data_IF_830137462371
#
_entry.id   IF_830137462371
#
_cell.length_a   1.000
_cell.length_b   1.000
_cell.length_c   1.000
_cell.angle_alpha   90.00
_cell.angle_beta   90.00
_cell.angle_gamma   90.00
#
_symmetry.space_group_name_H-M   'P 1'
#
loop_
_entity.id
_entity.type
_entity.pdbx_description
1 polymer ?
#
# COMPACT_ATOMS: atom_id res chain seq x y z
N UNK A 1 37.02 -56.04 -17.47
CA UNK A 1 37.46 -54.94 -18.27
C UNK A 1 36.24 -54.07 -17.94
N UNK A 2 35.98 -53.03 -17.23
CA UNK A 2 34.63 -52.28 -17.32
C UNK A 2 34.02 -51.94 -18.53
N UNK A 3 32.97 -52.00 -19.15
CA UNK A 3 32.71 -51.34 -20.56
C UNK A 3 32.75 -49.74 -20.52
N UNK A 4 33.43 -49.47 -20.74
CA UNK A 4 33.79 -47.40 -20.87
C UNK A 4 32.77 -47.21 -22.03
N UNK A 5 31.98 -48.45 -22.56
CA UNK A 5 31.26 -46.75 -23.56
C UNK A 5 29.79 -46.62 -22.47
N UNK A 6 30.17 -45.09 -23.18
CA UNK A 6 28.81 -44.14 -22.61
C UNK A 6 27.55 -44.72 -23.47
N UNK A 7 26.53 -45.33 -22.67
CA UNK A 7 25.17 -45.21 -23.41
C UNK A 7 24.63 -44.32 -24.18
N UNK A 8 24.52 -44.57 -25.60
CA UNK A 8 24.05 -43.76 -26.13
C UNK A 8 22.84 -42.91 -26.16
N UNK A 9 21.64 -43.89 -25.28
CA UNK A 9 20.49 -43.20 -24.97
C UNK A 9 20.64 -41.81 -23.86
N UNK A 10 21.25 -42.31 -22.71
CA UNK A 10 21.77 -41.07 -21.84
C UNK A 10 22.27 -40.03 -22.19
N UNK A 11 23.55 -39.98 -23.50
CA UNK A 11 24.26 -38.84 -24.03
C UNK A 11 23.26 -38.01 -25.15
N UNK A 12 21.95 -38.94 -25.70
CA UNK A 12 21.35 -38.15 -26.46
C UNK A 12 20.35 -37.46 -25.98
N UNK A 13 19.78 -37.76 -24.54
CA UNK A 13 18.61 -37.23 -23.63
C UNK A 13 19.73 -35.82 -22.74
N UNK A 14 21.20 -35.88 -22.04
CA UNK A 14 21.54 -35.09 -21.86
C UNK A 14 22.12 -33.58 -22.60
N UNK A 15 22.72 -34.28 -23.64
CA UNK A 15 23.62 -33.56 -24.72
C UNK A 15 22.44 -32.40 -26.07
N UNK A 16 21.60 -32.99 -26.03
CA UNK A 16 20.36 -32.54 -26.77
C UNK A 16 20.90 -30.67 -27.22
N UNK A 17 20.61 -30.91 -28.47
CA UNK A 17 21.11 -28.98 -28.64
C UNK A 17 19.66 -28.49 -28.63
N UNK A 18 20.04 -27.05 -28.07
CA UNK A 18 19.12 -26.17 -27.97
C UNK A 18 18.02 -25.36 -29.14
N UNK A 19 17.47 -24.94 -28.93
CA UNK A 19 17.17 -23.94 -29.70
C UNK A 19 17.68 -22.16 -29.78
N UNK A 20 17.76 -21.32 -30.89
CA UNK A 20 18.58 -20.35 -30.77
C UNK A 20 17.50 -19.33 -29.77
N UNK A 21 18.17 -18.58 -28.99
CA UNK A 21 17.56 -17.87 -28.33
C UNK A 21 17.00 -16.30 -29.06
N UNK A 22 15.82 -16.32 -28.89
CA UNK A 22 15.54 -14.74 -29.68
C UNK A 22 16.32 -13.77 -29.15
N UNK A 23 16.49 -12.60 -29.95
CA UNK A 23 16.68 -11.01 -30.49
C UNK A 23 16.67 -10.41 -29.16
N UNK A 24 15.06 -10.42 -29.08
CA UNK A 24 14.89 -9.64 -28.11
C UNK A 24 14.83 -10.38 -26.61
N UNK A 25 15.71 -11.47 -26.30
CA UNK A 25 15.81 -12.09 -25.11
C UNK A 25 16.70 -11.43 -24.26
N UNK A 26 16.74 -11.04 -22.68
CA UNK A 26 17.41 -10.63 -22.04
C UNK A 26 18.55 -11.38 -21.19
N UNK A 27 19.84 -11.03 -20.89
CA UNK A 27 20.61 -12.11 -20.34
C UNK A 27 20.53 -12.03 -18.96
N UNK A 28 20.72 -12.69 -18.20
CA UNK A 28 20.98 -12.62 -16.67
C UNK A 28 22.48 -12.18 -16.26
N UNK A 29 22.52 -10.63 -15.60
CA UNK A 29 23.28 -10.32 -15.26
C UNK A 29 23.28 -9.48 -13.98
N UNK A 30 24.19 -10.00 -13.27
CA UNK A 30 23.98 -9.29 -11.38
C UNK A 30 25.07 -8.28 -11.60
N UNK A 31 24.93 -6.61 -10.52
CA UNK A 31 25.65 -5.62 -10.23
C UNK A 31 26.91 -6.17 -10.42
N UNK A 32 27.98 -5.31 -10.96
CA UNK A 32 29.44 -5.15 -10.37
C UNK A 32 29.32 -4.26 -9.58
N UNK A 33 30.00 -5.11 -8.21
CA UNK A 33 30.37 -4.67 -7.22
C UNK A 33 31.46 -3.82 -7.07
N UNK A 34 32.46 -4.36 -8.01
CA UNK A 34 33.99 -3.78 -7.81
C UNK A 34 33.86 -2.21 -8.29
N UNK A 35 32.52 -2.06 -8.88
CA UNK A 35 32.55 -0.53 -9.72
C UNK A 35 31.55 0.14 -8.65
N UNK A 36 31.77 -0.06 -7.24
CA UNK A 36 30.69 0.24 -6.16
C UNK A 36 29.72 1.24 -6.61
N UNK A 37 28.62 1.00 -7.03
CA UNK A 37 27.30 1.55 -8.06
C UNK A 37 26.88 1.98 -7.31
N UNK A 38 26.47 3.49 -7.38
CA UNK A 38 25.50 4.21 -6.60
C UNK A 38 23.85 3.23 -6.44
N UNK A 39 22.86 3.86 -5.58
CA UNK A 39 21.86 2.93 -5.42
C UNK A 39 21.20 2.95 -6.05
N UNK A 40 20.92 4.04 -6.98
CA UNK A 40 19.82 4.15 -8.38
C UNK A 40 20.33 2.88 -9.32
N UNK A 41 21.66 2.63 -9.46
CA UNK A 41 22.84 1.76 -10.54
C UNK A 41 22.32 0.55 -9.71
N UNK A 42 22.23 0.39 -8.57
CA UNK A 42 22.06 -0.90 -8.14
C UNK A 42 20.63 -1.51 -8.25
N UNK A 43 19.76 -0.71 -8.07
CA UNK A 43 18.26 -1.14 -8.09
C UNK A 43 18.24 -1.11 -9.84
N UNK A 44 18.64 -0.39 -10.59
CA UNK A 44 18.30 -0.73 -12.16
C UNK A 44 19.10 -2.30 -12.44
N UNK A 45 19.96 -2.50 -11.58
CA UNK A 45 20.69 -4.03 -11.80
C UNK A 45 19.50 -5.13 -11.91
N UNK A 46 18.59 -4.59 -10.80
CA UNK A 46 17.19 -5.57 -10.24
C UNK A 46 16.62 -6.35 -11.44
N UNK A 47 16.45 -5.85 -13.03
CA UNK A 47 15.77 -6.34 -13.86
C UNK A 47 16.40 -8.03 -14.27
N UNK A 48 17.67 -7.62 -13.83
CA UNK A 48 18.37 -8.51 -15.10
C UNK A 48 18.85 -9.44 -13.85
N UNK A 49 18.77 -9.72 -12.59
CA UNK A 49 19.28 -10.53 -11.25
C UNK A 49 18.14 -11.90 -11.69
N UNK A 50 17.31 -12.01 -11.72
CA UNK A 50 16.61 -13.11 -12.12
C UNK A 50 15.49 -13.35 -10.37
N UNK A 51 14.75 -13.82 -10.71
CA UNK A 51 13.94 -14.65 -9.71
C UNK A 51 12.70 -13.10 -9.10
N UNK A 52 12.67 -13.01 -7.79
CA UNK A 52 12.09 -11.49 -6.84
C UNK A 52 12.90 -10.39 -7.12
N UNK A 53 14.15 -10.46 -7.73
CA UNK A 53 14.86 -9.08 -7.81
C UNK A 53 14.48 -8.53 -9.11
N UNK A 54 13.86 -9.13 -10.47
CA UNK A 54 13.24 -9.32 -11.29
C UNK A 54 11.83 -8.64 -10.91
N UNK A 55 11.01 -9.15 -10.10
CA UNK A 55 9.57 -8.73 -9.73
C UNK A 55 9.71 -7.28 -9.24
N UNK A 56 10.70 -6.86 -8.23
CA UNK A 56 11.30 -5.67 -7.28
C UNK A 56 11.45 -4.79 -9.01
N UNK A 57 12.01 -4.89 -9.39
CA UNK A 57 12.70 -4.23 -10.63
C UNK A 57 11.25 -3.74 -12.06
N UNK A 58 10.40 -4.67 -11.86
CA UNK A 58 9.25 -4.57 -12.68
C UNK A 58 8.43 -3.76 -11.56
N UNK A 59 8.26 -4.30 -10.42
CA UNK A 59 7.28 -3.13 -9.60
C UNK A 59 7.86 -1.72 -9.89
N UNK A 60 9.40 -1.44 -9.63
CA UNK A 60 9.91 -0.26 -10.20
C UNK A 60 9.22 0.54 -11.28
N UNK A 61 9.46 -0.22 -11.92
CA UNK A 61 8.78 0.24 -13.84
C UNK A 61 7.45 1.27 -13.74
N UNK A 62 6.82 0.10 -12.97
CA UNK A 62 5.10 0.12 -13.18
C UNK A 62 4.88 1.15 -12.47
N UNK A 63 5.63 1.36 -11.36
CA UNK A 63 5.07 2.43 -10.24
C UNK A 63 6.14 3.74 -11.04
N UNK A 64 7.21 3.47 -11.52
CA UNK A 64 7.12 5.05 -12.54
C UNK A 64 6.08 5.11 -13.75
N UNK A 65 5.88 4.09 -14.15
CA UNK A 65 4.79 4.60 -15.61
C UNK A 65 3.68 5.09 -14.46
N UNK A 66 3.08 4.69 -13.64
CA UNK A 66 1.95 5.08 -12.81
C UNK A 66 2.52 6.73 -12.52
N UNK A 67 3.38 7.08 -12.11
CA UNK A 67 3.47 8.62 -11.12
C UNK A 67 3.81 9.29 -13.11
N UNK A 68 4.16 8.94 -14.51
CA UNK A 68 5.06 9.42 -15.03
C UNK A 68 3.90 10.13 -16.08
N UNK A 69 2.51 8.97 -16.32
CA UNK A 69 1.48 8.84 -17.00
C UNK A 69 0.42 10.33 -16.80
N UNK A 70 -0.05 11.09 -18.19
CA UNK A 70 -0.50 11.73 -18.04
C UNK A 70 -1.86 11.57 -19.02
N UNK A 71 -3.13 12.21 -18.68
CA UNK A 71 -4.19 11.94 -19.93
C UNK A 71 -3.46 12.65 -21.50
N UNK A 72 -3.19 13.87 -20.98
CA UNK A 72 -2.31 13.86 -22.33
C UNK A 72 -1.24 13.20 -23.16
N UNK A 73 -0.99 12.48 -23.11
CA UNK A 73 -0.52 11.34 -23.20
C UNK A 73 -1.17 9.87 -24.26
N UNK A 74 -2.32 9.67 -23.74
CA UNK A 74 -3.49 9.46 -24.46
C UNK A 74 -4.44 10.24 -25.53
N UNK A 75 -4.76 9.24 -27.05
CA UNK A 75 -5.32 10.39 -27.59
C UNK A 75 -6.45 10.55 -27.04
N UNK A 76 -7.13 11.58 -27.67
CA UNK A 76 -8.81 11.72 -27.41
C UNK A 76 -9.52 11.06 -28.10
N UNK A 77 -10.48 10.63 -27.26
CA UNK A 77 -11.71 9.24 -27.53
C UNK A 77 -12.93 10.05 -28.64
N UNK A 78 -13.62 9.66 -29.82
CA UNK A 78 -14.45 10.81 -30.17
C UNK A 78 -15.59 11.08 -29.36
N UNK A 79 -16.09 10.59 -28.35
CA UNK A 79 -17.02 10.82 -27.26
C UNK A 79 -16.76 11.45 -25.88
N UNK A 80 -15.31 11.92 -25.92
CA UNK A 80 -14.72 12.65 -24.83
C UNK A 80 -15.58 13.90 -24.56
N UNK A 81 -15.53 14.15 -23.55
CA UNK A 81 -16.06 15.45 -22.94
C UNK A 81 -15.53 16.36 -23.00
N UNK A 82 -16.77 17.50 -23.71
CA UNK A 82 -15.93 18.80 -23.71
C UNK A 82 -14.79 19.59 -21.73
N UNK A 83 -15.01 18.85 -20.70
CA UNK A 83 -13.81 19.29 -19.88
C UNK A 83 -12.42 18.87 -19.96
N UNK A 84 -12.30 17.74 -20.86
CA UNK A 84 -11.37 16.90 -21.73
C UNK A 84 -10.72 17.03 -22.67
N UNK A 85 -11.30 18.10 -23.32
CA UNK A 85 -10.79 18.40 -24.79
C UNK A 85 -9.36 19.44 -24.62
N UNK A 86 -9.33 19.83 -23.54
CA UNK A 86 -8.09 20.90 -23.30
C UNK A 86 -7.07 20.51 -23.29
N UNK A 87 -5.82 20.68 -23.96
CA UNK A 87 -4.65 20.14 -23.86
C UNK A 87 -4.15 20.49 -22.00
N UNK A 88 -4.53 21.42 -21.68
CA UNK A 88 -3.73 22.38 -20.58
C UNK A 88 -4.24 20.96 -19.28
N UNK A 89 -5.70 20.67 -19.25
CA UNK A 89 -6.21 20.32 -18.23
C UNK A 89 -6.10 19.04 -18.90
N UNK A 90 -5.34 18.22 -19.58
CA UNK A 90 -5.05 16.65 -20.11
C UNK A 90 -3.67 16.74 -19.20
N UNK A 91 -3.07 17.63 -19.20
CA UNK A 91 -1.73 17.32 -18.69
C UNK A 91 -1.64 17.62 -17.10
N UNK A 92 -2.64 17.84 -16.62
CA UNK A 92 -2.50 18.13 -15.02
C UNK A 92 -3.10 16.59 -14.76
N UNK A 93 -3.73 16.10 -15.50
CA UNK A 93 -4.76 14.60 -15.24
C UNK A 93 -3.95 13.81 -15.07
N UNK A 94 -3.18 13.17 -13.42
CA UNK A 94 -2.60 12.21 -13.58
C UNK A 94 -3.29 10.77 -12.77
N UNK A 95 -2.28 9.73 -12.64
CA UNK A 95 -3.08 8.16 -12.39
C UNK A 95 -3.33 8.37 -10.99
N UNK A 96 -4.34 8.14 -9.95
CA UNK A 96 -4.98 8.07 -9.26
C UNK A 96 -4.28 6.80 -8.54
N UNK A 97 -3.25 6.74 -7.61
CA UNK A 97 -2.73 5.85 -7.15
C UNK A 97 -3.42 5.17 -5.46
N UNK A 98 -4.03 4.14 -5.56
CA UNK A 98 -4.41 3.51 -4.27
C UNK A 98 -3.26 2.77 -3.90
N UNK A 99 -2.94 3.52 -2.67
CA UNK A 99 -2.46 2.84 -1.42
C UNK A 99 -3.33 1.53 -0.34
N UNK A 100 -2.89 0.53 -0.34
CA UNK A 100 -3.29 -0.72 0.32
C UNK A 100 -1.91 -0.84 1.13
N UNK A 101 -2.35 -0.79 2.57
CA UNK A 101 -1.34 -1.60 3.73
C UNK A 101 -1.40 -2.26 4.84
N UNK A 102 -1.31 -3.13 5.67
CA UNK A 102 -1.46 -3.83 6.78
C UNK A 102 -1.97 -2.97 8.05
N UNK A 103 -2.08 -3.59 8.60
CA UNK A 103 -1.49 -2.74 10.16
C UNK A 103 -0.17 -2.64 10.69
N UNK A 104 0.81 -4.27 10.77
CA UNK A 104 1.57 -3.96 11.17
C UNK A 104 2.80 -3.67 10.31
N UNK A 105 2.58 -2.75 9.45
CA UNK A 105 3.64 -1.87 8.25
C UNK A 105 3.11 -0.39 9.23
N UNK A 106 2.57 -0.05 9.89
CA UNK A 106 2.36 1.05 10.58
C UNK A 106 2.96 1.07 11.91
N UNK A 107 2.62 -0.11 12.23
CA UNK A 107 3.33 -0.80 13.64
C UNK A 107 4.60 -0.85 13.66
N UNK A 108 5.72 -0.62 12.12
CA UNK A 108 6.81 -0.94 11.63
C UNK A 108 7.51 0.07 11.23
N UNK A 109 8.86 0.39 10.76
CA UNK A 109 9.18 1.73 10.24
C UNK A 109 8.27 2.39 9.16
N UNK A 110 7.77 1.29 8.35
CA UNK A 110 7.14 1.31 6.92
C UNK A 110 6.45 2.86 7.42
N UNK A 111 5.55 3.30 8.51
CA UNK A 111 4.67 4.13 9.11
C UNK A 111 5.41 5.45 8.43
N UNK A 112 6.96 5.74 8.54
CA UNK A 112 7.80 6.72 8.00
C UNK A 112 7.56 6.52 6.46
N UNK A 113 8.04 5.89 5.41
CA UNK A 113 7.72 5.53 4.40
C UNK A 113 6.27 6.08 3.56
N UNK A 114 5.35 5.75 4.28
CA UNK A 114 3.81 5.99 4.09
C UNK A 114 3.97 7.15 4.53
N UNK A 115 4.05 7.91 5.15
CA UNK A 115 3.97 9.27 6.05
C UNK A 115 4.41 10.03 4.84
N UNK A 116 5.68 9.83 3.90
CA UNK A 116 6.06 10.58 3.08
C UNK A 116 5.39 10.87 2.17
N UNK A 117 4.91 9.36 1.58
CA UNK A 117 3.92 9.74 0.60
C UNK A 117 2.98 10.16 0.38
N UNK A 118 2.17 10.65 1.46
CA UNK A 118 1.01 10.91 1.85
C UNK A 118 1.19 12.93 2.09
N UNK A 119 2.18 12.94 2.81
CA UNK A 119 2.88 14.58 3.12
C UNK A 119 3.01 15.10 1.60
N UNK A 120 3.45 14.22 0.98
CA UNK A 120 4.27 14.71 -0.21
C UNK A 120 2.84 14.58 -2.21
N UNK A 121 1.55 13.91 -1.34
CA UNK A 121 0.97 13.93 -2.29
C UNK A 121 0.71 12.88 -3.31
N UNK A 122 1.50 12.00 -2.93
CA UNK A 122 1.99 10.84 -4.06
C UNK A 122 0.55 9.92 -4.60
N UNK A 123 -0.37 9.49 -3.47
CA UNK A 123 -1.37 8.72 -3.26
C UNK A 123 -2.53 9.20 -3.26
N UNK A 124 -3.53 9.00 -4.06
CA UNK A 124 -5.54 9.60 -4.04
C UNK A 124 -5.67 9.58 -2.78
N UNK A 125 -5.99 7.86 -2.44
CA UNK A 125 -6.29 7.42 -1.22
C UNK A 125 -5.80 6.30 -0.28
N UNK A 126 -5.70 5.94 0.50
CA UNK A 126 -5.38 4.72 1.42
C UNK A 126 -6.71 3.97 1.84
N UNK A 127 -5.89 2.62 1.89
CA UNK A 127 -7.08 1.77 2.71
C UNK A 127 -5.89 0.54 3.26
N UNK A 128 -6.54 1.00 4.52
CA UNK A 128 -5.89 -0.36 5.81
C UNK A 128 -7.19 -1.07 6.98
N UNK A 129 -6.80 -1.08 7.75
CA UNK A 129 -7.26 -1.65 8.69
C UNK A 129 -7.26 -1.56 9.99
N UNK A 130 -8.29 -1.50 10.97
CA UNK A 130 -8.27 -0.88 12.14
C UNK A 130 -6.48 -0.35 12.79
N UNK A 131 -5.99 -1.30 13.38
CA UNK A 131 -4.64 -1.60 13.35
C UNK A 131 -3.82 -0.39 12.78
N UNK A 132 -3.83 -0.51 11.78
CA UNK A 132 -3.00 0.78 11.02
C UNK A 132 -3.40 1.96 11.09
N UNK A 133 -4.59 2.52 11.41
CA UNK A 133 -5.30 3.51 11.73
C UNK A 133 -4.64 3.71 13.26
N UNK A 134 -4.66 3.12 14.21
CA UNK A 134 -4.16 3.63 15.58
C UNK A 134 -3.30 3.38 15.77
N UNK A 135 -2.22 2.54 15.24
CA UNK A 135 -1.11 2.79 15.35
C UNK A 135 -0.36 3.76 15.55
N UNK A 136 -0.52 4.65 13.99
CA UNK A 136 0.04 5.88 13.81
C UNK A 136 -0.15 6.66 14.98
N UNK A 137 -1.64 7.02 15.80
CA UNK A 137 -1.73 7.74 16.63
C UNK A 137 -0.91 7.69 17.41
N UNK A 138 -0.73 6.28 18.41
CA UNK A 138 -0.41 6.19 19.60
C UNK A 138 1.26 6.09 19.06
N UNK A 139 1.82 6.33 18.10
CA UNK A 139 3.53 6.29 17.88
C UNK A 139 3.37 8.05 18.14
N UNK A 140 2.38 8.81 18.05
CA UNK A 140 2.64 10.25 18.30
C UNK A 140 2.05 10.41 19.86
N UNK A 141 2.14 9.44 20.55
CA UNK A 141 1.86 9.38 22.24
C UNK A 141 2.54 8.94 22.99
N UNK A 142 3.43 7.75 22.36
CA UNK A 142 4.33 6.61 23.31
C UNK A 142 5.24 6.12 22.06
N UNK A 143 5.83 5.30 22.30
CA UNK A 143 6.74 4.76 21.69
C UNK A 143 6.90 3.33 21.29
N UNK A 144 7.35 2.58 20.23
CA UNK A 144 6.81 1.42 19.87
C UNK A 144 8.62 0.84 19.94
N UNK A 145 9.02 -0.35 20.45
CA UNK A 145 10.11 -0.58 20.56
C UNK A 145 10.61 -1.83 19.69
N UNK A 146 12.03 -2.66 19.26
CA UNK A 146 12.35 -3.64 18.45
C UNK A 146 12.65 -4.93 19.95
N UNK A 147 11.81 -5.79 19.53
CA UNK A 147 12.03 -6.86 20.23
C UNK A 147 12.47 -8.24 19.61
N UNK A 148 12.35 -9.27 20.17
CA UNK A 148 12.07 -10.78 19.34
C UNK A 148 10.73 -11.56 19.73
N UNK A 149 11.12 -12.02 18.21
CA UNK A 149 9.37 -12.62 17.83
C UNK A 149 8.94 -14.00 19.01
N UNK A 150 10.53 -14.27 19.95
CA UNK A 150 10.62 -15.74 20.27
C UNK A 150 9.78 -15.20 21.91
N UNK A 151 10.11 -13.87 22.63
CA UNK A 151 9.60 -13.39 23.58
C UNK A 151 8.64 -14.10 24.20
N UNK A 152 8.56 -14.70 25.61
CA UNK A 152 6.97 -15.33 26.22
C UNK A 152 6.09 -14.84 26.34
N UNK A 153 5.34 -14.79 25.68
CA UNK A 153 3.57 -14.12 26.02
C UNK A 153 3.06 -13.88 27.38
N UNK A 154 3.54 -14.91 28.07
CA UNK A 154 2.86 -15.09 29.58
C UNK A 154 3.40 -13.70 30.61
N UNK A 155 5.14 -13.61 30.46
CA UNK A 155 5.61 -12.71 30.93
C UNK A 155 5.47 -11.38 30.46
N UNK A 156 5.44 -11.33 29.14
CA UNK A 156 5.20 -9.91 28.33
C UNK A 156 3.26 -9.56 28.88
N UNK A 157 2.11 -10.72 28.92
CA UNK A 157 1.17 -10.46 29.67
C UNK A 157 1.25 -9.34 30.71
N UNK A 158 2.07 -10.22 31.95
CA UNK A 158 2.14 -10.12 32.99
C UNK A 158 2.72 -8.63 33.47
N UNK A 159 3.55 -8.15 32.42
CA UNK A 159 4.68 -6.93 32.86
C UNK A 159 3.39 -5.84 31.73
N UNK A 160 2.54 -6.55 31.53
CA UNK A 160 1.81 -5.13 30.30
C UNK A 160 2.40 -4.28 29.29
N UNK A 161 3.60 -5.75 28.39
CA UNK A 161 3.79 -5.66 27.00
C UNK A 161 3.40 -6.36 26.14
N UNK A 162 2.73 -5.61 25.02
CA UNK A 162 1.84 -6.03 24.04
C UNK A 162 2.78 -6.34 22.44
N UNK A 163 3.13 -7.36 22.27
CA UNK A 163 3.33 -8.49 21.07
C UNK A 163 3.53 -7.74 20.12
N UNK A 164 4.28 -7.90 18.89
CA UNK A 164 3.67 -7.59 17.54
C UNK A 164 4.87 -7.68 16.32
N UNK A 165 5.19 -9.25 16.03
CA UNK A 165 6.35 -9.71 15.81
C UNK A 165 7.33 -9.98 16.83
N UNK A 166 8.57 -9.26 16.22
CA UNK A 166 9.35 -8.67 16.83
C UNK A 166 9.76 -7.46 17.53
N UNK A 167 8.70 -6.42 17.66
CA UNK A 167 8.11 -5.61 18.15
C UNK A 167 6.74 -5.08 19.79
N UNK A 168 7.42 -4.20 20.29
CA UNK A 168 6.71 -4.51 21.59
C UNK A 168 6.11 -3.01 21.89
N UNK A 169 5.20 -3.07 22.25
CA UNK A 169 3.72 -1.90 22.45
C UNK A 169 3.83 -1.64 23.93
N UNK A 170 4.45 -1.00 24.99
CA UNK A 170 3.78 -1.02 26.15
C UNK A 170 2.19 -0.79 26.45
N UNK A 171 1.46 -1.13 27.29
CA UNK A 171 -0.02 -0.66 27.40
C UNK A 171 -0.47 0.25 27.76
N UNK A 172 0.92 0.99 28.51
CA UNK A 172 0.27 2.66 28.77
C UNK A 172 0.24 3.43 27.67
N UNK A 173 0.73 2.92 26.55
CA UNK A 173 0.43 3.54 25.38
C UNK A 173 -1.00 3.69 24.87
N UNK A 174 -1.75 2.36 25.26
CA UNK A 174 -3.01 2.38 24.98
C UNK A 174 -3.97 2.91 25.33
N UNK A 175 -3.14 3.05 27.05
CA UNK A 175 -3.74 4.11 28.35
C UNK A 175 -4.23 5.77 27.76
N UNK A 176 -2.78 6.45 27.35
CA UNK A 176 -2.77 7.72 26.88
C UNK A 176 -3.99 7.69 25.81
N UNK A 177 -4.13 6.59 24.88
CA UNK A 177 -4.49 6.89 23.82
C UNK A 177 -6.29 6.72 23.93
N UNK A 178 -6.78 5.62 25.22
CA UNK A 178 -7.90 6.28 25.34
C UNK A 178 -8.36 7.91 26.14
N UNK A 179 -7.33 8.60 27.02
CA UNK A 179 -7.44 9.59 27.63
C UNK A 179 -7.39 10.45 26.21
N UNK A 180 -7.27 10.47 25.05
CA UNK A 180 -6.55 11.03 24.24
C UNK A 180 -7.88 10.97 22.99
N UNK A 181 -8.50 9.56 22.59
CA UNK A 181 -9.43 9.45 22.01
C UNK A 181 -10.80 9.78 23.01
N UNK A 182 -11.38 9.06 24.08
CA UNK A 182 -12.45 9.66 24.74
C UNK A 182 -12.75 11.32 24.33
N UNK A 183 -12.52 12.56 25.04
CA UNK A 183 -12.95 13.62 24.52
C UNK A 183 -13.38 13.93 23.35
N UNK A 184 -12.62 13.20 22.24
CA UNK A 184 -13.11 13.34 20.51
C UNK A 184 -14.37 12.40 20.32
N UNK A 185 -14.60 11.26 20.98
CA UNK A 185 -15.69 10.17 21.37
C UNK A 185 -16.95 11.19 21.43
N UNK A 186 -16.69 12.41 22.58
CA UNK A 186 -17.73 12.37 23.07
C UNK A 186 -18.33 13.98 22.56
N UNK A 187 -17.51 14.58 21.98
CA UNK A 187 -17.54 15.63 20.84
C UNK A 187 -18.40 15.17 19.52
N UNK A 188 -17.81 14.20 18.89
CA UNK A 188 -18.24 13.73 17.68
C UNK A 188 -19.65 12.85 17.84
N UNK A 189 -20.27 12.69 18.97
CA UNK A 189 -21.46 11.78 19.15
C UNK A 189 -22.54 13.31 19.25
N UNK A 190 -21.71 14.24 20.27
CA UNK A 190 -22.61 15.36 20.46
C UNK A 190 -23.19 15.95 18.78
N UNK A 191 -22.29 16.02 18.26
CA UNK A 191 -22.26 16.52 16.81
C UNK A 191 -22.90 15.77 15.93
N UNK A 192 -23.15 14.53 16.01
CA UNK A 192 -24.25 13.78 15.40
C UNK A 192 -25.34 13.69 15.60
N UNK A 193 -25.76 14.22 17.02
CA UNK A 193 -27.25 14.59 17.78
C UNK A 193 -28.03 15.77 17.19
N UNK A 194 -26.77 16.76 17.00
CA UNK A 194 -27.13 18.22 16.99
C UNK A 194 -27.49 18.30 15.40
N UNK A 195 -26.37 17.30 14.55
CA UNK A 195 -26.74 18.42 13.44
C UNK A 195 -27.13 17.28 12.12
N UNK A 196 -27.15 16.15 12.61
CA UNK A 196 -27.30 14.84 12.19
C UNK A 196 -26.52 14.16 11.39
N UNK A 197 -25.28 14.36 11.54
CA UNK A 197 -24.11 14.10 10.61
C UNK A 197 -24.16 12.25 11.07
N UNK A 198 -23.75 12.06 9.91
CA UNK A 198 -23.28 10.13 10.13
C UNK A 198 -22.05 10.11 9.82
N UNK A 199 -21.25 9.80 10.86
CA UNK A 199 -19.94 9.34 10.79
C UNK A 199 -19.35 8.04 9.93
N UNK A 200 -18.52 7.71 9.01
CA UNK A 200 -17.98 7.02 8.32
C UNK A 200 -16.48 6.36 8.83
N UNK A 201 -16.09 5.67 8.55
CA UNK A 201 -14.32 5.21 9.12
C UNK A 201 -13.33 6.33 8.05
N UNK A 202 -13.71 6.96 6.98
CA UNK A 202 -13.23 7.82 6.24
C UNK A 202 -13.03 9.03 7.39
N UNK A 203 -14.57 9.63 7.37
CA UNK A 203 -14.91 10.81 7.88
C UNK A 203 -14.59 10.67 9.48
N UNK A 204 -14.44 9.68 10.51
CA UNK A 204 -13.82 9.82 11.57
C UNK A 204 -12.16 9.64 11.77
N UNK A 205 -11.47 8.80 10.65
CA UNK A 205 -9.93 9.15 10.85
C UNK A 205 -10.00 10.24 10.24
N UNK A 206 -10.31 10.80 9.28
CA UNK A 206 -10.26 12.80 9.05
C UNK A 206 -10.45 13.45 10.31
N UNK A 207 -11.07 13.12 10.95
CA UNK A 207 -11.46 13.87 12.54
C UNK A 207 -10.19 14.03 13.47
N UNK A 208 -9.72 12.65 13.48
CA UNK A 208 -8.87 11.91 14.68
C UNK A 208 -7.40 12.67 13.64
N UNK A 209 -7.39 12.70 12.27
CA UNK A 209 -6.03 13.38 12.03
C UNK A 209 -5.82 14.82 12.34
N UNK A 210 -7.15 15.68 11.67
CA UNK A 210 -7.22 16.87 12.29
C UNK A 210 -6.98 17.11 14.06
N UNK A 211 -7.60 16.30 14.39
CA UNK A 211 -7.25 16.13 16.25
C UNK A 211 -5.68 15.76 17.05
N UNK A 212 -5.35 15.02 16.28
CA UNK A 212 -3.66 14.58 16.58
C UNK A 212 -2.77 15.49 16.36
N UNK A 213 -2.97 16.37 15.16
CA UNK A 213 -2.12 17.70 15.29
C UNK A 213 -0.67 17.71 15.28
N UNK A 214 -0.02 16.42 14.92
CA UNK A 214 1.31 16.46 14.82
C UNK A 214 2.00 15.74 13.33
N UNK A 215 2.98 16.39 12.70
CA UNK A 215 3.49 15.93 11.60
C UNK A 215 4.18 15.11 11.47
N UNK A 216 4.27 13.75 12.43
CA UNK A 216 4.74 12.64 12.71
C UNK A 216 3.72 11.57 12.39
N UNK A 217 2.70 12.11 12.26
CA UNK A 217 1.15 11.14 11.81
C UNK A 217 1.21 11.28 10.28
N UNK A 218 0.67 9.98 10.21
CA UNK A 218 0.49 9.47 8.32
C UNK A 218 -0.78 10.01 8.62
N UNK A 219 -1.91 10.20 9.02
CA UNK A 219 -3.69 10.92 9.17
C UNK A 219 -3.75 12.27 9.21
N UNK A 220 -2.63 12.57 9.99
CA UNK A 220 -2.87 14.12 10.00
C UNK A 220 -2.45 14.87 8.89
N UNK A 221 -1.03 14.23 8.00
CA UNK A 221 -0.79 14.78 6.57
C UNK A 221 -2.02 14.36 5.54
N UNK A 222 -3.08 13.30 5.19
CA UNK A 222 -4.33 12.55 4.99
C UNK A 222 -4.72 13.89 5.51
N UNK A 223 -5.50 14.12 6.70
CA UNK A 223 -6.54 15.26 6.76
C UNK A 223 -5.76 16.34 6.10
N UNK A 224 -4.65 16.62 6.14
CA UNK A 224 -3.93 18.44 5.58
C UNK A 224 -3.82 18.36 3.94
N UNK A 225 -3.75 17.13 3.41
CA UNK A 225 -3.63 16.93 1.94
C UNK A 225 -5.04 16.51 1.20
N UNK A 226 -6.24 16.38 1.83
CA UNK A 226 -7.30 16.02 1.53
C UNK A 226 -7.36 14.39 0.96
N UNK A 227 -6.59 13.86 1.64
CA UNK A 227 -6.68 12.13 1.16
C UNK A 227 -7.21 11.39 2.05
N UNK A 228 -8.01 10.92 1.26
CA UNK A 228 -9.43 9.67 2.19
C UNK A 228 -8.89 8.82 2.32
N UNK A 229 -9.16 8.04 3.77
CA UNK A 229 -8.70 7.20 4.30
C UNK A 229 -9.68 5.82 4.64
N UNK A 230 -9.77 4.79 3.98
CA UNK A 230 -11.02 3.77 4.22
C UNK A 230 -10.14 2.37 5.23
N UNK A 231 -11.43 2.45 6.04
CA UNK A 231 -11.02 1.32 6.73
C UNK A 231 -12.27 0.42 7.04
N UNK A 232 -12.63 -0.32 6.32
CA UNK A 232 -14.33 -1.22 6.23
C UNK A 232 -14.39 -1.99 7.51
N UNK A 233 -13.27 -2.47 8.39
CA UNK A 233 -13.37 -2.84 9.90
C UNK A 233 -12.63 -2.04 10.62
N UNK A 234 -13.47 -0.65 11.12
CA UNK A 234 -12.54 0.19 11.80
C UNK A 234 -12.59 0.01 13.32
N UNK A 235 -13.47 -1.42 13.62
CA UNK A 235 -13.97 -1.44 15.09
C UNK A 235 -12.95 -2.78 15.62
N UNK A 236 -12.23 -3.39 14.63
CA UNK A 236 -11.16 -4.27 15.00
C UNK A 236 -9.53 -4.01 15.52
N UNK A 237 -10.00 -3.29 16.40
CA UNK A 237 -8.91 -2.98 17.37
C UNK A 237 -8.96 -2.45 18.38
N UNK A 238 -8.20 -1.06 18.50
CA UNK A 238 -8.29 -0.58 20.04
C UNK A 238 -8.76 0.62 19.57
N UNK A 239 -9.08 1.17 18.57
CA UNK A 239 -10.44 2.19 18.63
C UNK A 239 -11.38 1.13 18.41
N UNK A 240 -11.92 0.24 18.19
CA UNK A 240 -13.03 -0.72 18.69
C UNK A 240 -13.36 -0.41 20.04
N UNK A 241 -12.18 -1.07 21.20
CA UNK A 241 -12.59 -0.80 22.35
C UNK A 241 -12.90 0.38 22.91
N UNK A 242 -12.33 1.52 22.37
CA UNK A 242 -12.53 2.91 22.75
C UNK A 242 -14.31 3.21 22.67
N UNK A 243 -14.29 2.88 21.31
CA UNK A 243 -16.25 3.08 21.41
C UNK A 243 -16.85 1.74 21.60
N UNK A 244 -16.50 0.99 22.20
CA UNK A 244 -17.50 -0.23 23.33
C UNK A 244 -17.67 0.24 24.40
N UNK A 245 -16.31 0.42 24.84
CA UNK A 245 -16.10 1.34 26.28
C UNK A 245 -17.44 2.82 26.31
N UNK A 246 -16.90 3.48 25.46
CA UNK A 246 -17.82 5.03 25.37
C UNK A 246 -18.91 4.74 25.00
N UNK A 247 -19.83 3.75 24.84
CA UNK A 247 -21.16 3.37 24.21
C UNK A 247 -22.12 3.04 25.44
N UNK A 248 -21.37 2.98 26.75
CA UNK A 248 -22.05 2.23 27.73
C UNK A 248 -22.30 3.86 28.04
N UNK A 249 -21.34 4.94 28.33
CA UNK A 249 -21.07 6.14 29.28
C UNK A 249 -22.02 7.01 28.23
N UNK A 250 -22.05 6.79 26.96
CA UNK A 250 -22.61 7.71 26.06
C UNK A 250 -23.07 7.03 24.53
N UNK A 251 -24.39 6.55 24.84
CA UNK A 251 -24.83 5.63 23.50
C UNK A 251 -25.22 6.43 22.63
N UNK A 252 -25.19 5.94 21.51
CA UNK A 252 -25.76 6.29 20.31
C UNK A 252 -24.71 6.74 19.17
N UNK A 253 -23.64 6.55 18.89
CA UNK A 253 -23.04 6.45 18.09
C UNK A 253 -23.15 5.45 16.88
N UNK A 254 -22.63 6.30 15.94
CA UNK A 254 -23.30 5.86 14.74
C UNK A 254 -22.28 5.91 13.50
N UNK A 255 -21.11 4.61 13.16
CA UNK A 255 -20.34 5.09 12.12
C UNK A 255 -21.16 3.94 11.10
N UNK A 256 -21.59 4.75 9.59
CA UNK A 256 -21.60 3.93 8.51
C UNK A 256 -20.89 3.27 7.92
N UNK A 257 -20.78 1.90 7.27
CA UNK A 257 -19.91 1.80 6.14
C UNK A 257 -19.94 1.65 4.94
N UNK A 258 -21.62 1.94 4.87
CA UNK A 258 -22.35 2.04 3.44
C UNK A 258 -21.76 3.51 2.77
N UNK A 259 -22.33 4.41 3.01
CA UNK A 259 -21.49 5.94 2.63
C UNK A 259 -20.12 6.03 2.76
N UNK A 260 -19.00 4.89 3.04
CA UNK A 260 -17.61 4.91 2.83
C UNK A 260 -17.42 3.76 1.44
N UNK A 261 -18.10 3.10 1.12
CA UNK A 261 -17.92 2.10 0.43
C UNK A 261 -18.08 2.82 -1.39
N UNK A 262 -19.12 3.63 -1.20
CA UNK A 262 -19.25 4.64 -1.90
C UNK A 262 -18.73 5.13 -2.36
N UNK A 263 -18.19 6.19 -1.21
CA UNK A 263 -17.21 7.02 -1.46
C UNK A 263 -16.17 6.40 -2.67
N UNK A 264 -15.39 5.57 -1.76
CA UNK A 264 -14.15 5.15 -2.33
C UNK A 264 -14.74 4.21 -3.82
N UNK A 265 -15.90 4.11 -4.22
CA UNK A 265 -16.14 3.03 -5.03
C UNK A 265 -16.20 4.83 -6.39
N UNK A 266 -16.70 5.15 -5.90
CA UNK A 266 -17.06 6.48 -6.74
C UNK A 266 -15.36 7.44 -6.96
N UNK A 267 -15.01 7.00 -6.19
CA UNK A 267 -13.15 7.67 -6.35
C UNK A 267 -12.33 6.37 -7.40
N UNK A 268 -12.83 5.85 -7.50
CA UNK A 268 -12.16 5.02 -8.52
C UNK A 268 -12.96 4.47 -10.07
N UNK A 269 -14.34 4.46 -9.93
CA UNK A 269 -15.26 5.08 -11.47
C UNK A 269 -14.69 6.35 -11.77
N UNK A 270 -14.27 7.28 -10.81
CA UNK A 270 -14.22 8.31 -11.37
C UNK A 270 -12.47 9.01 -12.03
N UNK A 271 -11.84 7.70 -11.60
CA UNK A 271 -10.50 7.77 -11.74
C UNK A 271 -10.13 7.50 -13.76
N UNK A 272 -9.54 8.93 -14.26
CA UNK A 272 -9.03 8.10 -15.80
C UNK A 272 -8.33 7.10 -15.67
N UNK A 273 -7.36 7.29 -15.03
CA UNK A 273 -6.30 6.19 -15.12
C UNK A 273 -6.22 5.61 -13.26
N UNK A 274 -6.06 4.78 -13.20
CA UNK A 274 -5.76 4.06 -11.79
C UNK A 274 -5.05 2.95 -11.66
N UNK A 275 -3.57 3.22 -10.58
CA UNK A 275 -3.20 2.50 -10.30
C UNK A 275 -3.34 1.46 -8.96
N UNK A 276 -2.77 0.39 -8.74
CA UNK A 276 -2.67 0.08 -7.03
C UNK A 276 -1.79 -0.55 -6.69
N UNK A 277 -1.03 0.07 -5.56
CA UNK A 277 0.12 -0.55 -4.88
C UNK A 277 -0.45 -0.89 -3.45
N UNK A 278 -0.19 -2.19 -3.44
CA UNK A 278 -0.97 -3.21 -2.06
C UNK A 278 0.40 -4.04 -1.34
N UNK A 279 0.63 -3.62 0.12
CA UNK A 279 1.68 -3.76 1.12
C UNK A 279 0.55 -5.27 1.93
N UNK A 280 1.16 -6.11 1.83
CA UNK A 280 0.50 -7.37 2.24
C UNK A 280 -1.03 -7.80 1.34
N UNK A 281 -2.03 -8.25 2.34
CA UNK A 281 -2.92 -8.94 1.98
C UNK A 281 -4.71 -8.36 2.48
N UNK A 282 -5.47 -9.25 2.64
CA UNK A 282 -6.59 -9.06 3.56
C UNK A 282 -7.31 -7.71 2.56
N UNK A 283 -8.29 -7.23 3.95
CA UNK A 283 -9.71 -6.23 3.35
C UNK A 283 -8.97 -5.05 2.80
N UNK A 284 -7.84 -4.56 2.82
CA UNK A 284 -6.93 -3.76 1.99
C UNK A 284 -6.78 -4.25 0.85
N UNK A 285 -6.50 -5.28 0.68
CA UNK A 285 -6.47 -5.34 -0.86
C UNK A 285 -7.53 -5.91 -1.54
N UNK A 286 -8.43 -6.26 -0.64
CA UNK A 286 -9.58 -7.14 -1.54
C UNK A 286 -10.67 -5.78 -1.82
N UNK A 287 -10.38 -4.85 -0.92
CA UNK A 287 -11.52 -3.78 -0.99
C UNK A 287 -10.53 -2.76 -1.99
N UNK A 288 -9.23 -2.42 -2.07
CA UNK A 288 -9.14 -1.28 -3.10
C UNK A 288 -9.55 -2.54 -4.70
N UNK A 289 -9.36 -3.34 -4.73
CA UNK A 289 -9.72 -4.51 -5.80
C UNK A 289 -11.15 -4.52 -6.53
N UNK A 290 -11.90 -4.53 -5.61
CA UNK A 290 -13.32 -4.80 -5.60
C UNK A 290 -14.00 -3.53 -5.93
N UNK A 291 -13.16 -1.78 -5.58
CA UNK A 291 -13.38 -0.50 -5.69
C UNK A 291 -13.15 -0.49 -7.15
N UNK A 292 -11.75 -1.10 -7.83
CA UNK A 292 -11.34 -1.10 -8.83
C UNK A 292 -12.12 -1.97 -10.38
N UNK A 293 -12.65 -3.26 -10.26
CA UNK A 293 -14.11 -3.60 -10.42
C UNK A 293 -14.95 -2.83 -11.47
N UNK A 294 -15.32 -1.81 -10.36
CA UNK A 294 -16.85 -0.96 -10.46
C UNK A 294 -16.26 0.17 -12.11
N UNK A 295 -15.06 0.09 -12.09
CA UNK A 295 -14.02 1.03 -13.58
C UNK A 295 -13.75 0.05 -14.30
N UNK A 296 -14.12 -1.12 -14.13
CA UNK A 296 -13.89 -2.31 -15.17
C UNK A 296 -11.80 -3.10 -14.72
N UNK A 297 -11.57 -2.70 -13.97
CA UNK A 297 -10.31 -3.01 -13.27
C UNK A 297 -9.36 -1.97 -13.75
N UNK A 298 -8.52 -2.20 -12.43
CA UNK A 298 -7.09 -1.19 -12.38
C UNK A 298 -6.13 -1.32 -13.46
N UNK A 299 -5.74 -0.05 -13.99
CA UNK A 299 -4.63 -0.43 -15.24
C UNK A 299 -3.18 -0.24 -14.87
N UNK A 300 -2.98 -0.59 -14.04
CA UNK A 300 -1.69 -1.08 -13.26
C UNK A 300 -1.64 -1.32 -12.01
N UNK A 301 -0.88 -2.69 -11.40
CA UNK A 301 -1.04 -3.17 -10.25
C UNK A 301 0.53 -3.55 -9.45
N UNK A 302 0.82 -3.41 -8.56
CA UNK A 302 1.92 -3.79 -7.62
C UNK A 302 1.45 -4.68 -6.43
N UNK A 303 1.66 -5.88 -6.07
CA UNK A 303 1.47 -6.39 -4.73
C UNK A 303 3.15 -6.78 -4.32
N UNK A 304 3.04 -6.26 -3.20
CA UNK A 304 4.28 -6.36 -2.18
C UNK A 304 3.25 -7.24 -1.10
N UNK A 305 3.67 -8.88 -1.15
CA UNK A 305 3.29 -9.64 0.13
C UNK A 305 3.98 -11.21 0.21
N UNK A 306 3.37 -11.55 1.72
CA UNK A 306 4.12 -13.03 1.64
C UNK A 306 3.22 -14.20 1.12
N UNK A 307 1.84 -13.60 1.04
CA UNK A 307 0.99 -14.56 0.87
C UNK A 307 1.41 -16.05 -0.32
N UNK A 308 0.70 -16.81 -0.46
CA UNK A 308 0.79 -18.20 -1.37
C UNK A 308 -0.41 -18.75 -1.91
N UNK A 309 -0.25 -18.80 -3.12
CA UNK A 309 -1.70 -19.29 -3.48
C UNK A 309 -1.99 -20.39 -3.48
N UNK A 310 -1.40 -21.57 -2.58
CA UNK A 310 -1.58 -22.89 -2.49
C UNK A 310 -3.63 -22.88 -1.67
N UNK A 311 -3.45 -22.15 -1.07
CA UNK A 311 -4.61 -22.19 -0.07
C UNK A 311 -5.61 -21.41 -0.33
N UNK A 312 -5.84 -21.23 -1.71
CA UNK A 312 -6.77 -20.13 -1.95
C UNK A 312 -7.20 -18.97 -1.25
N UNK A 313 -6.30 -18.75 -0.69
CA UNK A 313 -6.84 -17.41 -0.03
C UNK A 313 -6.71 -16.19 -1.33
N UNK A 314 -7.13 -15.24 -0.54
CA UNK A 314 -7.44 -13.56 -1.49
C UNK A 314 -6.01 -13.33 -1.64
N UNK A 315 -5.74 -12.86 -0.43
CA UNK A 315 -4.21 -12.88 0.40
C UNK A 315 -3.30 -13.13 -0.54
N UNK A 316 -3.26 -14.49 -0.89
CA UNK A 316 -1.95 -15.29 -1.33
C UNK A 316 -2.15 -15.13 -2.85
N UNK A 317 -3.85 -15.03 -3.55
CA UNK A 317 -3.85 -15.01 -4.95
C UNK A 317 -2.69 -13.98 -6.11
N UNK A 318 -2.50 -14.62 -7.35
CA UNK A 318 -1.99 -13.94 -8.04
C UNK A 318 -2.59 -12.60 -8.93
N UNK A 319 -1.91 -11.84 -8.99
CA UNK A 319 -2.24 -10.50 -10.07
C UNK A 319 -3.30 -11.28 -11.30
N UNK A 320 -3.00 -12.23 -11.92
CA UNK A 320 -3.87 -13.06 -12.83
C UNK A 320 -5.13 -13.48 -12.46
N UNK A 321 -5.22 -14.12 -11.11
CA UNK A 321 -6.35 -14.42 -10.49
C UNK A 321 -8.09 -13.29 -10.83
N UNK A 322 -7.09 -11.89 -10.46
CA UNK A 322 -7.69 -10.82 -10.06
C UNK A 322 -8.25 -10.04 -11.49
N UNK A 323 -7.57 -10.31 -12.89
CA UNK A 323 -7.85 -10.21 -14.23
C UNK A 323 -9.06 -11.07 -14.38
N UNK A 324 -9.20 -12.20 -13.82
CA UNK A 324 -10.13 -13.31 -14.11
C UNK A 324 -11.80 -12.81 -13.92
N UNK A 325 -11.87 -12.00 -12.46
CA UNK A 325 -12.79 -10.77 -12.30
C UNK A 325 -13.15 -9.55 -12.41
N UNK A 326 -12.13 -8.95 -13.21
CA UNK A 326 -12.21 -7.63 -14.05
C UNK A 326 -11.85 -6.69 -13.23
N UNK A 327 -11.10 -6.82 -11.94
CA UNK A 327 -10.16 -6.06 -10.99
C UNK A 327 -9.15 -5.62 -11.21
N UNK A 328 -8.35 -6.42 -12.46
CA UNK A 328 -7.61 -5.78 -12.83
C UNK A 328 -7.77 -5.74 -14.20
N UNK A 329 -7.35 -5.22 -15.37
CA UNK A 329 -7.67 -4.97 -16.58
C UNK A 329 -6.82 -5.61 -17.40
N UNK A 330 -7.70 -6.69 -18.41
CA UNK A 330 -6.70 -7.28 -19.39
C UNK A 330 -5.69 -6.77 -20.20
N UNK A 331 -4.65 -7.59 -20.52
CA UNK A 331 -3.35 -6.75 -20.64
C UNK A 331 -2.81 -5.46 -20.13
N UNK A 332 -3.30 -5.44 -18.41
CA UNK A 332 -2.55 -4.51 -17.73
C UNK A 332 -1.51 -4.98 -17.10
N UNK A 333 -0.65 -3.95 -16.75
CA UNK A 333 0.85 -4.14 -16.28
C UNK A 333 0.61 -4.37 -14.71
N UNK A 334 0.58 -5.74 -14.48
CA UNK A 334 1.10 -6.18 -12.92
C UNK A 334 2.06 -7.06 -12.54
N UNK A 335 2.52 -6.92 -11.11
CA UNK A 335 3.28 -7.70 -11.30
C UNK A 335 3.15 -8.02 -9.44
N UNK A 336 3.96 -9.14 -8.63
CA UNK A 336 3.41 -9.38 -6.91
C UNK A 336 4.94 -10.10 -7.17
N UNK A 337 5.52 -9.15 -5.81
CA UNK A 337 6.98 -8.99 -5.34
C UNK A 337 6.86 -10.18 -4.18
N UNK A 338 7.08 -11.44 -4.18
CA UNK A 338 6.62 -12.48 -2.91
C UNK A 338 8.22 -11.76 -1.80
N UNK A 339 7.83 -10.98 -0.72
CA UNK A 339 8.84 -10.13 -0.36
C UNK A 339 8.35 -9.67 1.26
N UNK A 340 8.64 -9.67 2.57
CA UNK A 340 8.31 -8.72 3.24
C UNK A 340 8.45 -7.34 2.59
N UNK A 341 7.30 -6.41 2.82
CA UNK A 341 7.80 -5.31 2.28
C UNK A 341 8.75 -4.58 3.21
N UNK A 342 8.81 -4.63 4.45
CA UNK A 342 9.82 -4.25 5.24
C UNK A 342 10.96 -3.79 4.75
N UNK A 343 11.67 -5.01 4.04
CA UNK A 343 13.07 -5.09 3.05
C UNK A 343 12.53 -4.16 1.89
N UNK A 344 11.51 -4.05 1.30
CA UNK A 344 11.65 -3.93 -0.45
C UNK A 344 10.73 -2.87 -0.83
N UNK A 345 9.86 -2.34 -0.16
CA UNK A 345 9.01 -0.98 0.00
C UNK A 345 10.20 0.17 0.01
N UNK A 346 10.82 0.49 1.17
CA UNK A 346 11.55 1.80 1.01
C UNK A 346 12.22 1.28 -0.28
N UNK A 347 13.39 0.54 -0.70
CA UNK A 347 13.50 0.81 -1.97
C UNK A 347 12.95 0.87 -3.45
N UNK A 348 11.78 0.26 -3.41
CA UNK A 348 10.67 0.67 -4.24
C UNK A 348 10.22 2.72 -4.09
N UNK A 349 10.18 2.69 -3.24
CA UNK A 349 10.04 4.18 -2.71
C UNK A 349 11.59 5.37 -3.20
N UNK A 350 12.56 4.56 -2.90
CA UNK A 350 13.88 5.63 -3.21
C UNK A 350 14.30 5.58 -4.73
N UNK A 351 13.66 4.34 -5.46
CA UNK A 351 13.68 4.04 -6.87
C UNK A 351 12.85 5.42 -7.83
N UNK A 352 11.53 5.28 -7.05
CA UNK A 352 10.44 6.09 -7.83
C UNK A 352 10.01 7.12 -7.35
N UNK A 353 9.00 7.29 -6.27
CA UNK A 353 8.41 9.11 -5.38
C UNK A 353 9.73 9.88 -4.75
N UNK A 354 11.00 9.22 -4.40
CA UNK A 354 12.23 10.20 -3.87
C UNK A 354 12.87 10.61 -4.94
N UNK A 355 12.67 10.48 -6.45
CA UNK A 355 14.02 10.64 -7.39
C UNK A 355 13.31 11.80 -7.83
N UNK A 356 12.27 12.60 -7.38
CA UNK A 356 11.74 14.18 -8.18
C UNK A 356 11.18 15.35 -7.25
N UNK A 357 12.00 15.05 -6.00
CA UNK A 357 12.10 15.92 -5.47
C UNK A 357 12.43 16.87 -4.96
N UNK A 358 13.97 16.97 -5.50
CA UNK A 358 15.32 17.77 -5.59
C UNK A 358 14.76 18.64 -6.77
N UNK A 359 14.31 18.82 -8.25
CA UNK A 359 14.14 19.23 -9.39
C UNK A 359 13.20 20.20 -9.25
N UNK A 360 12.16 20.03 -8.61
CA UNK A 360 10.66 21.05 -8.43
C UNK A 360 10.85 22.26 -7.05
N UNK A 361 12.04 22.32 -6.17
CA UNK A 361 12.92 23.36 -5.99
C UNK A 361 13.97 24.52 -6.58
N UNK A 362 14.23 24.16 -7.74
CA UNK A 362 15.62 24.98 -8.32
C UNK A 362 14.66 25.34 -9.39
N UNK A 363 13.19 25.09 -9.88
CA UNK A 363 12.55 26.55 -10.31
C UNK A 363 11.60 27.33 -9.70
N UNK A 364 11.70 27.42 -8.61
CA UNK A 364 11.22 28.90 -8.27
C UNK A 364 12.66 30.08 -7.69
N UNK A 365 13.77 29.40 -8.19
CA UNK A 365 14.85 30.57 -7.81
C UNK A 365 15.45 30.41 -9.36
N UNK A 366 14.23 31.42 -10.43
CA UNK A 366 15.44 32.21 -11.73
C UNK A 366 14.33 33.13 -11.49
#
# INVERSE_FOLDING_TARGET
MVDQTVPQQASAAVLQPSEPIPTTAVSVQGPDLSKKPSLPHLLSSYERIGFQATSLGNAINIVNRMRNWRLSDEPIAEDESEEYLSPAVRAEIKCNIFLGYTSNLISSGLREVILYLVKHQHVKCLVTTAGGIEEDFIKCLGKTYLADFNLDGADLRRRGMNRIGNLIVPNDNYCKFEDWLTPILDQMLIEQKETGVVWTPSSFIRRLGKEINNEESVYYWAYKNDIPVFCPALTDGSIGDMIYFHSFRSPGLIIDIVQDIRALNELARKSRRAGMIILGGGVCKHQIANAMLIRNGADYSVYINTGQEFDGSDSGARPDEAISWGKIRSGAESVKVFADATLVFPLLVAATFSQNSEDSKTSEKV
#
